data_IF_128436512464
#
_entry.id   IF_128436512464
#
_cell.length_a   1.000
_cell.length_b   1.000
_cell.length_c   1.000
_cell.angle_alpha   90.00
_cell.angle_beta   90.00
_cell.angle_gamma   90.00
#
_symmetry.space_group_name_H-M   'P 1'
#
loop_
_entity.id
_entity.type
_entity.pdbx_description
1 polymer ?
#
# COMPACT_ATOMS: atom_id res chain seq x y z
N UNK A 1 15.83 -11.92 2.73
CA UNK A 1 14.98 -10.87 2.39
C UNK A 1 14.21 -10.66 1.29
N UNK A 2 12.90 -10.20 0.77
CA UNK A 2 12.11 -10.36 -0.23
C UNK A 2 12.29 -8.54 -0.81
N UNK A 3 12.20 -7.98 0.36
CA UNK A 3 12.15 -6.45 0.13
C UNK A 3 13.35 -6.11 0.72
N UNK A 4 13.87 -4.71 0.02
CA UNK A 4 14.90 -3.90 0.78
C UNK A 4 14.13 -2.38 1.13
N UNK A 5 14.57 -1.79 1.86
CA UNK A 5 14.15 -0.06 2.26
C UNK A 5 14.12 0.77 0.90
N UNK A 6 12.81 1.23 0.75
CA UNK A 6 12.09 1.83 -0.71
C UNK A 6 11.67 1.22 -1.72
N UNK A 7 11.52 -0.23 -1.54
CA UNK A 7 11.03 -0.90 -2.44
C UNK A 7 9.70 -0.41 -2.52
N UNK A 8 8.73 -0.75 -3.28
CA UNK A 8 7.53 -0.33 -4.04
C UNK A 8 6.69 -1.78 -3.66
N UNK A 9 6.18 -1.98 -2.12
CA UNK A 9 5.50 -3.49 -1.61
C UNK A 9 3.77 -2.79 -1.98
N UNK A 10 3.21 -3.92 -1.92
CA UNK A 10 2.10 -4.10 -1.29
C UNK A 10 1.84 -4.89 -0.17
N UNK A 11 1.50 -4.25 1.15
CA UNK A 11 0.80 -4.55 2.06
C UNK A 11 -0.51 -4.81 2.52
N UNK A 12 -1.03 -5.22 3.07
CA UNK A 12 -2.72 -6.16 4.04
C UNK A 12 -2.66 -5.98 5.25
N UNK A 13 -3.93 -5.67 5.65
CA UNK A 13 -4.36 -5.89 6.87
C UNK A 13 -5.47 -5.97 7.14
N UNK A 14 -6.36 -5.95 8.56
CA UNK A 14 -7.45 -6.22 8.29
C UNK A 14 -7.55 -5.31 9.28
N UNK A 15 -8.57 -4.08 8.66
CA UNK A 15 -9.04 -2.74 9.50
C UNK A 15 -10.05 -2.86 10.26
N UNK A 16 -10.87 -3.93 10.29
CA UNK A 16 -12.06 -3.87 10.85
C UNK A 16 -12.24 -5.73 10.82
N UNK A 17 -12.38 -6.58 12.43
CA UNK A 17 -13.06 -7.61 11.93
C UNK A 17 -14.31 -7.55 11.97
N UNK A 18 -15.57 -8.64 12.07
CA UNK A 18 -16.53 -8.67 11.73
C UNK A 18 -17.69 -8.33 13.14
N UNK A 19 -17.12 -8.20 14.37
CA UNK A 19 -17.92 -7.77 15.82
C UNK A 19 -17.37 -6.17 15.58
N UNK A 20 -16.59 -5.81 14.88
CA UNK A 20 -16.24 -4.21 15.02
C UNK A 20 -16.81 -3.58 13.21
N UNK A 21 -17.35 -4.46 13.18
CA UNK A 21 -18.42 -3.53 12.05
C UNK A 21 -19.58 -2.89 12.73
N UNK A 22 -20.07 -1.53 11.61
CA UNK A 22 -20.94 -0.66 12.54
C UNK A 22 -22.21 -1.79 12.08
N UNK A 23 -23.62 -1.74 13.09
CA UNK A 23 -24.57 -2.14 13.40
C UNK A 23 -25.59 -1.86 12.56
N UNK A 24 -25.08 -0.90 11.36
CA UNK A 24 -26.18 -0.70 10.02
C UNK A 24 -25.80 -1.24 8.75
N UNK A 25 -24.45 -2.18 8.65
CA UNK A 25 -24.04 -2.64 7.06
C UNK A 25 -25.29 -3.72 7.49
N UNK A 26 -25.40 -4.06 6.07
CA UNK A 26 -26.06 -5.53 5.83
C UNK A 26 -25.12 -6.62 6.52
N UNK A 27 -26.54 -7.77 6.51
CA UNK A 27 -26.35 -9.02 7.45
C UNK A 27 -24.78 -9.16 6.66
N UNK A 28 -24.89 -10.02 5.35
CA UNK A 28 -24.24 -10.81 4.93
C UNK A 28 -22.68 -9.71 5.24
N UNK A 29 -22.45 -8.23 5.15
CA UNK A 29 -21.30 -7.44 5.20
C UNK A 29 -21.11 -7.37 6.89
N UNK A 30 -21.80 -7.73 7.52
CA UNK A 30 -21.55 -7.76 8.85
C UNK A 30 -20.66 -9.17 9.11
N UNK A 31 -20.55 -10.06 8.31
CA UNK A 31 -20.08 -11.64 8.66
C UNK A 31 -18.72 -11.48 8.29
N UNK A 32 -18.40 -10.46 7.13
CA UNK A 32 -16.86 -10.66 6.52
C UNK A 32 -15.51 -9.55 7.38
N UNK A 33 -14.88 -9.56 7.32
CA UNK A 33 -13.87 -8.75 7.88
C UNK A 33 -13.55 -7.66 6.47
N UNK A 34 -13.33 -6.03 7.41
CA UNK A 34 -13.31 -4.60 6.74
C UNK A 34 -11.66 -5.17 6.09
N UNK A 35 -11.09 -5.37 4.73
CA UNK A 35 -9.41 -5.62 4.50
C UNK A 35 -9.26 -4.33 3.88
N UNK A 36 -7.78 -4.41 3.93
CA UNK A 36 -6.99 -3.19 3.23
C UNK A 36 -5.50 -3.77 2.30
N UNK A 37 -5.42 -3.25 1.37
CA UNK A 37 -4.62 -3.72 0.30
C UNK A 37 -4.00 -2.11 -0.02
N UNK A 38 -2.80 -1.79 0.13
CA UNK A 38 -1.80 -0.65 0.15
C UNK A 38 -0.60 -0.55 -0.24
N UNK A 39 -0.25 -0.03 -0.77
CA UNK A 39 0.88 0.05 -1.62
C UNK A 39 1.93 1.45 -1.31
N UNK A 40 3.33 1.01 -1.39
CA UNK A 40 3.83 1.70 -0.28
C UNK A 40 5.27 1.80 -0.56
N UNK A 41 6.33 2.68 -0.51
CA UNK A 41 7.67 2.47 -0.37
C UNK A 41 8.17 1.84 1.51
N UNK A 42 8.49 0.48 1.37
CA UNK A 42 8.68 -0.49 2.54
C UNK A 42 10.01 0.63 3.48
N UNK A 43 9.83 0.95 4.66
CA UNK A 43 10.89 1.42 5.38
C UNK A 43 11.73 0.75 6.29
N UNK A 44 11.94 -0.57 5.80
CA UNK A 44 12.95 -1.53 6.53
C UNK A 44 12.88 -2.72 5.80
N UNK A 45 14.09 -3.47 5.25
CA UNK A 45 14.05 -4.50 5.25
C UNK A 45 13.56 -5.60 5.73
N UNK A 46 12.34 -6.28 4.83
CA UNK A 46 11.32 -7.44 5.07
C UNK A 46 11.58 -8.48 3.89
N UNK A 47 10.94 -9.58 4.68
CA UNK A 47 10.31 -11.07 4.05
C UNK A 47 8.83 -10.66 3.91
N UNK A 48 8.69 -11.58 2.98
CA UNK A 48 7.24 -11.72 3.11
C UNK A 48 6.20 -12.75 3.81
N UNK A 49 5.28 -12.01 4.45
CA UNK A 49 4.46 -12.40 5.70
C UNK A 49 4.82 -11.24 6.96
N UNK A 50 6.34 -10.73 6.64
CA UNK A 50 6.22 -9.85 8.22
C UNK A 50 5.34 -8.55 8.38
N UNK A 51 5.17 -8.15 9.64
CA UNK A 51 4.31 -7.30 9.60
C UNK A 51 5.34 -5.73 9.61
N UNK A 52 5.22 -5.49 8.30
CA UNK A 52 6.05 -3.89 8.13
C UNK A 52 5.59 -2.14 8.17
N UNK A 53 6.13 -1.58 7.99
CA UNK A 53 5.84 0.18 8.00
C UNK A 53 6.27 0.50 6.28
N UNK A 54 5.15 1.13 5.79
CA UNK A 54 5.28 1.78 4.44
C UNK A 54 4.93 2.78 4.14
N UNK A 55 5.32 3.72 3.56
CA UNK A 55 5.05 5.32 3.34
C UNK A 55 4.55 5.08 2.03
N UNK A 56 3.10 5.47 1.72
CA UNK A 56 2.51 5.71 0.28
C UNK A 56 3.20 6.65 -0.43
N UNK A 57 2.42 6.99 -1.38
CA UNK A 57 2.71 7.93 -2.73
C UNK A 57 2.11 9.46 -2.16
N UNK A 58 1.43 9.24 -1.47
CA UNK A 58 0.70 10.68 -0.81
C UNK A 58 1.42 10.62 0.67
N UNK A 59 2.20 10.43 0.62
CA UNK A 59 3.49 10.63 2.16
C UNK A 59 2.86 9.88 3.65
N UNK A 60 1.53 8.92 3.38
CA UNK A 60 0.94 8.81 4.67
C UNK A 60 1.78 6.76 5.08
N UNK A 61 2.00 7.10 6.79
CA UNK A 61 2.60 5.67 7.49
C UNK A 61 1.69 4.72 7.67
N UNK A 62 1.64 3.32 6.97
CA UNK A 62 0.37 2.78 7.26
C UNK A 62 1.47 1.15 7.46
N UNK A 63 0.44 0.28 8.82
CA UNK A 63 1.23 -0.61 9.17
C UNK A 63 0.42 -2.00 8.34
N UNK A 64 1.05 -3.23 7.96
CA UNK A 64 0.57 -4.30 7.29
C UNK A 64 1.24 -5.17 6.88
N UNK A 65 0.92 -6.36 6.85
CA UNK A 65 1.81 -7.55 6.29
C UNK A 65 2.17 -7.89 4.96
N UNK A 66 3.42 -7.90 4.87
CA UNK A 66 4.48 -8.06 3.75
C UNK A 66 3.47 -8.86 2.71
N UNK A 67 2.99 -8.51 1.48
CA UNK A 67 2.43 -9.67 0.72
C UNK A 67 3.31 -9.95 -0.36
N UNK A 68 3.96 -8.45 -1.18
CA UNK A 68 4.61 -8.81 -2.34
C UNK A 68 5.41 -7.52 -2.62
N UNK A 69 6.43 -7.50 -3.49
CA UNK A 69 7.26 -6.95 -3.86
C UNK A 69 7.23 -6.33 -5.22
N UNK A 70 7.16 -5.27 -5.88
CA UNK A 70 7.09 -4.43 -7.11
C UNK A 70 5.82 -5.02 -7.62
N UNK A 71 4.38 -5.01 -7.37
CA UNK A 71 3.20 -5.80 -7.77
C UNK A 71 2.93 -5.22 -8.98
N UNK A 72 2.46 -5.93 -9.52
CA UNK A 72 1.99 -5.84 -11.05
C UNK A 72 0.78 -6.32 -11.62
N UNK A 73 -0.17 -6.04 -12.10
CA UNK A 73 -0.90 -7.14 -12.80
C UNK A 73 -0.79 -7.76 -14.20
N UNK A 74 -1.07 -8.79 -13.53
CA UNK A 74 -0.99 -10.55 -14.71
C UNK A 74 -1.29 -10.13 -16.13
N UNK A 75 -2.57 -9.53 -16.14
CA UNK A 75 -3.20 -8.79 -17.31
C UNK A 75 -2.65 -7.62 -17.93
N UNK A 76 -2.23 -7.60 -19.50
CA UNK A 76 -0.50 -7.11 -20.04
C UNK A 76 -0.25 -5.46 -19.42
N UNK A 77 -0.72 -5.26 -18.77
CA UNK A 77 -0.02 -3.70 -18.43
C UNK A 77 1.30 -3.83 -18.30
N UNK A 78 2.41 -4.67 -18.47
CA UNK A 78 3.37 -4.52 -18.12
C UNK A 78 4.26 -5.13 -16.79
N UNK A 79 5.26 -5.10 -16.03
CA UNK A 79 5.85 -5.04 -15.36
C UNK A 79 5.99 -3.99 -14.44
N UNK A 80 6.01 -3.67 -13.01
CA UNK A 80 6.05 -2.42 -12.23
C UNK A 80 7.91 -2.04 -12.54
N UNK A 81 7.73 -0.87 -13.00
CA UNK A 81 8.74 0.49 -12.79
C UNK A 81 9.28 0.78 -11.86
N UNK A 82 9.93 0.57 -11.22
CA UNK A 82 10.33 1.55 -9.82
C UNK A 82 10.51 3.01 -10.22
N UNK A 83 11.42 2.89 -11.16
CA UNK A 83 12.01 4.46 -11.71
C UNK A 83 10.73 5.52 -11.79
N UNK A 84 9.69 4.64 -12.50
CA UNK A 84 8.33 5.43 -13.08
C UNK A 84 7.59 6.03 -11.50
N UNK A 85 7.55 5.48 -10.78
CA UNK A 85 7.04 5.57 -9.39
C UNK A 85 7.67 7.20 -8.91
N UNK A 86 9.11 6.94 -9.05
CA UNK A 86 9.79 8.16 -8.66
C UNK A 86 9.69 9.63 -9.40
N UNK A 87 9.68 9.32 -11.09
CA UNK A 87 9.86 10.08 -11.81
C UNK A 87 8.54 10.70 -11.43
N UNK A 88 7.43 10.05 -11.29
CA UNK A 88 5.94 10.63 -11.01
C UNK A 88 5.81 11.89 -9.79
N UNK A 89 6.39 11.34 -8.49
CA UNK A 89 6.72 12.01 -7.55
C UNK A 89 7.21 13.38 -7.90
N UNK A 90 8.44 13.29 -8.55
CA UNK A 90 8.88 14.34 -8.77
C UNK A 90 8.10 15.61 -10.11
N UNK A 91 7.74 14.76 -10.92
CA UNK A 91 6.78 15.49 -11.70
C UNK A 91 5.92 16.37 -10.90
N UNK A 92 5.39 15.60 -9.98
CA UNK A 92 4.11 16.42 -9.49
C UNK A 92 4.21 17.69 -8.26
N UNK A 93 5.81 17.33 -7.92
CA UNK A 93 6.18 18.22 -7.30
C UNK A 93 6.79 19.60 -8.57
N UNK A 94 7.45 19.45 -9.15
CA UNK A 94 7.47 20.21 -10.50
C UNK A 94 6.64 21.09 -10.87
N UNK A 95 5.13 20.06 -10.93
CA UNK A 95 4.69 20.84 -11.90
C UNK A 95 2.89 21.45 -10.99
N UNK A 96 2.96 21.12 -9.51
CA UNK A 96 1.88 21.34 -8.87
C UNK A 96 2.79 22.01 -7.28
N UNK A 97 3.96 21.75 -7.50
CA UNK A 97 3.90 22.83 -6.02
C UNK A 97 4.45 21.65 -4.89
N UNK A 98 3.83 20.45 -5.04
CA UNK A 98 4.46 19.21 -4.48
C UNK A 98 3.27 19.04 -2.80
N UNK A 99 3.48 18.80 -2.12
CA UNK A 99 2.91 18.38 -0.54
C UNK A 99 1.88 19.55 -0.18
N UNK A 100 2.90 20.87 -0.38
CA UNK A 100 2.61 22.19 0.10
C UNK A 100 0.79 22.62 -0.54
N UNK A 101 0.77 22.26 -1.70
CA UNK A 101 -0.44 22.69 -2.47
C UNK A 101 -1.94 21.58 -2.39
N UNK A 102 -1.54 20.43 -1.62
CA UNK A 102 -2.94 20.12 -1.57
C UNK A 102 -3.61 19.96 -0.37
#
# INVERSE_FOLDING_TARGET
MDAKINDWVIIHNIVLTPEERAPQVPEDTKKVSLEMWVKGFIQKDASIGDLVEVKTITGRLVKGDLLKVNPYYTHDYGKCIPELLQIGIQAKEILFGGVYNE
#
